data_IF_311532116284
#
_entry.id   IF_311532116284
#
_cell.length_a   1.000
_cell.length_b   1.000
_cell.length_c   1.000
_cell.angle_alpha   90.00
_cell.angle_beta   90.00
_cell.angle_gamma   90.00
#
_symmetry.space_group_name_H-M   'P 1'
#
loop_
_entity.id
_entity.type
_entity.pdbx_description
1 polymer ?
#
# COMPACT_ATOMS: atom_id res chain seq x y z
N UNK A 1 19.81 19.59 5.96
CA UNK A 1 19.09 19.52 7.47
C UNK A 1 17.84 19.82 6.87
N UNK A 2 16.69 19.61 7.90
CA UNK A 2 15.17 19.70 7.47
C UNK A 2 14.89 20.45 8.18
N UNK A 3 13.73 21.63 7.78
CA UNK A 3 13.10 22.92 8.72
C UNK A 3 12.51 22.36 9.22
N UNK A 4 12.68 21.86 10.93
CA UNK A 4 11.58 20.97 11.74
C UNK A 4 10.02 21.94 12.14
N UNK A 5 10.75 23.04 12.12
CA UNK A 5 8.70 23.42 12.22
C UNK A 5 8.11 23.64 11.20
N UNK A 6 8.53 23.71 9.31
CA UNK A 6 7.89 23.43 8.36
C UNK A 6 7.37 22.28 8.24
N UNK A 7 8.43 21.14 8.73
CA UNK A 7 7.40 19.54 8.89
C UNK A 7 6.67 19.74 9.31
N UNK A 8 6.25 20.59 10.76
CA UNK A 8 5.74 20.00 11.78
C UNK A 8 4.42 20.44 11.14
N UNK A 9 3.95 22.39 10.86
CA UNK A 9 3.34 22.68 10.17
C UNK A 9 2.28 22.02 9.01
N UNK A 10 3.26 21.64 7.84
CA UNK A 10 3.19 20.76 6.95
C UNK A 10 1.76 19.48 7.02
N UNK A 11 2.67 18.86 8.47
CA UNK A 11 2.11 17.15 9.03
C UNK A 11 0.86 17.77 9.77
N UNK A 12 0.85 18.73 10.72
CA UNK A 12 -0.42 19.07 11.14
C UNK A 12 -1.34 19.61 10.65
N UNK A 13 -1.56 20.31 9.30
CA UNK A 13 -2.04 21.20 8.31
C UNK A 13 -3.20 19.32 7.49
N UNK A 14 -2.06 18.48 7.13
CA UNK A 14 -2.31 17.23 6.47
C UNK A 14 -3.30 16.60 7.45
N UNK A 15 -2.81 16.25 8.07
CA UNK A 15 -4.32 15.00 9.48
C UNK A 15 -4.49 15.40 9.51
N UNK A 16 -5.56 16.91 9.95
CA UNK A 16 -6.88 18.01 10.33
C UNK A 16 -7.42 17.95 9.03
N UNK A 17 -6.73 17.30 8.10
CA UNK A 17 -7.55 17.73 6.41
C UNK A 17 -8.82 16.11 6.90
N UNK A 18 -10.00 15.97 6.46
CA UNK A 18 -10.52 15.07 6.33
C UNK A 18 -10.61 14.11 5.39
N UNK A 19 -9.88 13.38 5.41
CA UNK A 19 -9.73 12.64 3.67
C UNK A 19 -9.76 10.94 4.07
N UNK A 20 -10.69 10.42 4.35
CA UNK A 20 -11.26 9.37 3.95
C UNK A 20 -10.91 8.74 2.35
N UNK A 21 -10.59 7.22 2.40
CA UNK A 21 -11.07 6.52 0.78
C UNK A 21 -12.01 7.29 0.23
N UNK A 22 -12.31 7.68 -0.84
CA UNK A 22 -12.86 8.12 -1.85
C UNK A 22 -13.11 9.63 -1.36
N UNK A 23 -12.84 10.36 -0.40
CA UNK A 23 -12.42 11.67 0.25
C UNK A 23 -11.51 12.48 -0.06
N UNK A 24 -10.59 12.51 -1.00
CA UNK A 24 -9.40 12.96 -1.14
C UNK A 24 -9.16 14.01 -1.66
N UNK A 25 -10.47 15.17 -2.01
CA UNK A 25 -10.40 16.04 -2.59
C UNK A 25 -9.57 17.53 -2.25
N UNK A 26 -9.71 17.32 -0.86
CA UNK A 26 -9.16 18.75 0.20
C UNK A 26 -7.80 18.71 -0.09
N UNK A 27 -7.18 17.20 0.21
CA UNK A 27 -5.65 17.13 0.53
C UNK A 27 -5.13 17.16 -1.04
N UNK A 28 -5.90 16.77 -2.25
CA UNK A 28 -5.21 16.88 -3.05
C UNK A 28 -5.12 18.06 -4.06
N UNK A 29 -6.05 19.34 -3.40
CA UNK A 29 -6.04 20.81 -3.64
C UNK A 29 -5.08 21.48 -2.95
N UNK A 30 -5.01 20.75 -1.87
CA UNK A 30 -3.88 21.30 -0.72
C UNK A 30 -2.32 21.00 -1.37
N UNK A 31 -2.25 19.96 -1.89
CA UNK A 31 -1.11 19.24 -2.20
C UNK A 31 -0.34 19.93 -3.96
N UNK A 32 -1.32 20.16 -4.58
CA UNK A 32 -1.84 21.29 -5.96
C UNK A 32 -0.65 22.75 -5.45
N UNK A 33 -1.23 23.21 -4.75
CA UNK A 33 -0.59 24.59 -4.16
C UNK A 33 0.36 24.55 -3.96
N UNK A 34 0.69 23.46 -3.07
CA UNK A 34 2.35 23.03 -2.12
C UNK A 34 3.41 22.93 -3.38
N UNK A 35 3.21 22.04 -4.16
CA UNK A 35 4.01 21.47 -5.20
C UNK A 35 4.07 22.50 -6.05
N UNK A 36 3.45 23.75 -6.77
CA UNK A 36 3.02 24.70 -7.54
C UNK A 36 4.47 25.60 -6.65
N UNK A 37 4.54 25.92 -5.35
CA UNK A 37 4.90 26.87 -5.26
C UNK A 37 6.45 25.95 -4.73
N UNK A 38 6.47 24.76 -4.66
CA UNK A 38 8.03 23.94 -4.54
C UNK A 38 8.19 24.26 -6.41
N UNK A 39 7.57 24.07 -7.17
CA UNK A 39 7.97 24.78 -8.40
C UNK A 39 7.68 23.24 -10.05
N UNK A 40 7.14 22.73 -9.37
CA UNK A 40 6.98 21.81 -10.19
C UNK A 40 6.49 21.94 -11.82
N UNK A 41 6.74 21.94 -12.83
CA UNK A 41 6.37 21.95 -13.39
C UNK A 41 5.37 21.64 -14.55
N UNK A 42 4.77 20.44 -14.03
CA UNK A 42 3.51 19.70 -14.31
C UNK A 42 2.73 19.40 -13.21
N UNK A 43 1.94 19.62 -13.31
CA UNK A 43 0.91 19.08 -12.05
C UNK A 43 -0.18 18.58 -12.71
N UNK A 44 -0.59 16.92 -12.75
CA UNK A 44 -1.65 16.39 -13.23
C UNK A 44 -2.30 15.82 -11.86
N UNK A 45 -3.84 15.66 -12.02
CA UNK A 45 -4.81 14.81 -11.63
C UNK A 45 -5.00 13.92 -12.80
N UNK A 46 -5.14 12.50 -12.68
CA UNK A 46 -5.76 11.51 -13.70
C UNK A 46 -7.14 11.52 -13.42
N UNK A 47 -7.53 10.43 -13.76
CA UNK A 47 -9.29 10.33 -13.84
C UNK A 47 -9.67 8.94 -12.49
N UNK A 48 -8.75 8.64 -12.05
CA UNK A 48 -8.72 7.72 -11.14
C UNK A 48 -9.99 7.56 -10.36
N UNK A 49 -10.07 9.14 -9.29
CA UNK A 49 -11.23 9.34 -8.70
C UNK A 49 -12.50 8.94 -9.34
N UNK A 50 -12.99 9.10 -10.96
CA UNK A 50 -14.17 8.73 -11.25
C UNK A 50 -14.28 7.02 -11.73
N UNK A 51 -13.15 6.18 -11.54
CA UNK A 51 -13.24 4.91 -11.56
C UNK A 51 -14.02 4.21 -10.83
N UNK A 52 -13.62 4.82 -9.04
CA UNK A 52 -14.33 3.76 -8.05
C UNK A 52 -15.04 4.41 -7.57
N UNK A 53 -15.62 5.71 -7.97
CA UNK A 53 -16.58 6.83 -6.84
C UNK A 53 -16.04 7.42 -6.08
N UNK A 54 -14.54 7.98 -6.15
CA UNK A 54 -14.24 8.61 -5.46
C UNK A 54 -14.14 10.12 -5.97
N UNK A 55 -13.94 11.08 -5.11
CA UNK A 55 -14.06 12.37 -5.34
C UNK A 55 -12.68 13.33 -6.43
N UNK A 56 -11.67 12.65 -6.45
CA UNK A 56 -9.92 13.12 -6.79
C UNK A 56 -8.88 12.01 -7.59
N UNK A 57 -8.23 12.34 -8.17
CA UNK A 57 -7.48 11.35 -9.10
C UNK A 57 -6.02 11.57 -8.43
N UNK A 58 -5.31 10.49 -8.77
CA UNK A 58 -3.80 10.68 -8.02
C UNK A 58 -3.35 11.79 -8.51
N UNK A 59 -2.15 12.36 -7.78
CA UNK A 59 -1.72 13.47 -8.24
C UNK A 59 0.02 13.57 -8.40
N UNK A 60 0.28 13.60 -9.81
CA UNK A 60 1.21 13.30 -10.41
C UNK A 60 1.84 14.81 -10.72
N UNK A 61 3.35 14.98 -10.17
CA UNK A 61 3.85 16.06 -9.89
C UNK A 61 5.27 16.05 -10.46
N UNK A 62 5.95 16.96 -11.78
CA UNK A 62 6.85 16.24 -12.10
C UNK A 62 7.75 17.70 -12.00
N UNK A 63 9.25 17.24 -11.80
CA UNK A 63 10.25 18.42 -11.64
C UNK A 63 11.76 17.73 -12.60
N UNK A 64 11.88 18.53 -13.82
CA UNK A 64 12.71 18.06 -15.26
C UNK A 64 13.69 17.82 -14.39
N UNK A 65 14.59 17.12 -15.12
CA UNK A 65 16.24 17.23 -14.71
C UNK A 65 16.76 18.22 -14.80
N UNK A 66 17.77 19.01 -13.54
CA UNK A 66 18.45 20.20 -14.12
C UNK A 66 20.36 20.07 -13.90
N UNK A 67 19.93 18.43 -14.54
CA UNK A 67 21.33 17.78 -14.74
C UNK A 67 21.13 16.44 -15.07
N UNK A 68 22.35 16.29 -16.23
CA UNK A 68 22.74 15.30 -17.16
C UNK A 68 23.15 14.25 -16.70
N UNK A 69 22.79 12.60 -17.01
CA UNK A 69 23.36 11.48 -16.47
C UNK A 69 22.85 11.12 -14.92
N UNK A 70 21.98 12.06 -14.41
CA UNK A 70 21.41 11.53 -13.69
C UNK A 70 20.05 10.81 -13.95
N UNK A 71 19.69 9.50 -12.58
CA UNK A 71 18.29 8.77 -12.70
C UNK A 71 17.50 9.44 -12.56
N UNK A 72 16.03 9.08 -13.05
CA UNK A 72 14.55 9.56 -13.23
C UNK A 72 14.02 8.83 -11.82
N UNK A 73 13.54 9.65 -10.73
CA UNK A 73 13.31 8.69 -9.55
C UNK A 73 12.20 9.05 -9.10
N UNK A 74 11.38 8.67 -9.03
CA UNK A 74 10.04 8.97 -8.42
C UNK A 74 9.91 8.38 -6.51
N UNK A 75 9.00 9.80 -5.77
CA UNK A 75 9.08 9.83 -4.48
C UNK A 75 7.16 9.68 -4.72
N UNK A 76 6.90 8.49 -3.57
CA UNK A 76 5.25 8.28 -3.63
C UNK A 76 5.48 8.02 -2.34
N UNK A 77 3.65 8.85 -2.20
CA UNK A 77 3.15 8.12 -0.74
C UNK A 77 1.47 8.48 -1.43
N UNK A 78 0.65 8.21 -0.23
CA UNK A 78 -0.79 8.07 -0.54
C UNK A 78 -1.60 8.83 0.21
N UNK A 79 -2.79 9.59 -0.30
CA UNK A 79 -3.44 10.85 0.53
C UNK A 79 -4.62 10.47 1.22
N UNK A 80 -5.60 9.58 1.52
CA UNK A 80 -6.36 8.78 1.88
C UNK A 80 -5.60 8.51 3.41
N UNK A 81 -6.95 7.92 4.18
CA UNK A 81 -6.56 7.59 5.46
C UNK A 81 -7.87 6.46 5.67
N UNK A 82 -7.70 5.20 6.32
CA UNK A 82 -8.47 4.56 6.64
C UNK A 82 -9.93 5.34 8.01
N UNK A 83 -11.21 4.65 7.90
CA UNK A 83 -12.20 4.98 8.32
C UNK A 83 -11.97 5.77 9.93
N UNK A 84 -12.92 6.41 10.40
CA UNK A 84 -12.21 7.22 12.12
C UNK A 84 -11.05 7.83 11.96
N UNK A 85 -11.36 8.71 10.82
CA UNK A 85 -10.12 9.67 10.55
C UNK A 85 -10.78 11.20 10.57
N UNK A 86 -12.01 11.59 10.85
CA UNK A 86 -12.65 12.31 11.29
C UNK A 86 -12.45 13.87 12.11
N UNK A 87 -12.17 14.72 12.66
CA UNK A 87 -11.81 15.41 13.58
C UNK A 87 -10.56 15.17 14.06
N UNK A 88 -9.40 14.77 13.27
CA UNK A 88 -7.89 14.46 14.02
C UNK A 88 -7.71 16.10 14.46
N UNK A 89 -6.89 15.59 16.10
CA UNK A 89 -6.49 16.85 16.59
C UNK A 89 -5.51 16.38 17.22
N UNK A 90 -4.34 16.63 16.31
CA UNK A 90 -2.94 16.44 16.32
C UNK A 90 -2.03 16.94 17.60
N UNK A 91 -1.45 16.00 18.64
CA UNK A 91 -0.99 16.66 19.85
C UNK A 91 0.41 16.32 20.14
N UNK A 92 1.43 17.18 20.27
CA UNK A 92 2.19 16.23 20.41
C UNK A 92 3.14 16.45 21.76
N UNK A 93 3.14 15.41 22.43
CA UNK A 93 3.45 15.39 23.88
C UNK A 93 4.92 14.11 23.91
N UNK A 94 5.84 14.80 24.60
CA UNK A 94 7.00 14.27 24.99
C UNK A 94 8.00 13.70 23.70
N UNK A 95 7.51 14.78 22.62
CA UNK A 95 8.33 14.16 21.00
C UNK A 95 7.82 13.39 20.46
N UNK A 96 5.86 12.56 20.85
CA UNK A 96 5.26 11.83 20.61
C UNK A 96 4.18 12.47 19.48
N UNK A 97 3.34 12.50 18.49
CA UNK A 97 1.97 12.91 18.27
C UNK A 97 1.36 11.75 18.54
N UNK A 98 0.06 11.95 18.77
CA UNK A 98 -1.10 11.07 19.02
C UNK A 98 -2.21 12.27 18.23
N UNK A 99 -3.38 11.07 18.15
CA UNK A 99 -4.15 12.28 17.97
C UNK A 99 -5.34 12.06 19.29
N UNK A 100 -5.62 13.37 20.17
CA UNK A 100 -6.86 13.73 21.22
C UNK A 100 -7.99 13.11 20.75
N UNK A 101 -8.82 12.15 21.57
CA UNK A 101 -9.84 11.78 21.01
C UNK A 101 -9.74 9.72 20.78
N UNK A 102 -10.81 9.63 20.30
CA UNK A 102 -11.45 8.53 19.44
C UNK A 102 -10.77 8.08 17.79
N UNK A 103 -9.56 9.37 17.41
CA UNK A 103 -9.95 9.38 15.65
C UNK A 103 -8.68 8.40 15.88
N UNK A 104 -7.72 7.58 14.43
CA UNK A 104 -6.54 7.82 14.36
C UNK A 104 -5.69 8.78 14.17
N UNK A 105 -4.04 9.21 14.13
CA UNK A 105 -3.56 10.03 13.69
C UNK A 105 -3.35 10.97 12.11
N UNK A 106 -3.69 9.62 11.20
CA UNK A 106 -3.27 9.93 10.23
C UNK A 106 -1.94 10.04 9.65
N UNK A 107 -1.03 9.70 10.47
CA UNK A 107 0.58 9.45 9.97
C UNK A 107 1.03 8.16 9.08
N UNK A 108 -0.07 7.74 8.71
CA UNK A 108 0.06 6.70 7.56
C UNK A 108 -1.13 7.39 6.65
N UNK A 109 -0.97 7.83 5.35
CA UNK A 109 0.44 7.90 5.24
C UNK A 109 0.46 9.35 5.15
N UNK A 110 0.02 10.67 5.81
CA UNK A 110 0.27 11.84 5.73
C UNK A 110 2.26 12.48 6.37
N UNK A 111 3.05 11.09 6.74
CA UNK A 111 4.03 11.56 7.35
C UNK A 111 5.00 11.12 5.94
N UNK A 112 4.61 10.56 5.56
CA UNK A 112 5.37 10.14 4.00
C UNK A 112 4.82 11.41 2.95
N UNK A 113 3.88 11.82 2.93
CA UNK A 113 3.59 12.93 2.43
C UNK A 113 4.30 14.27 2.70
N UNK A 114 4.44 14.64 3.66
CA UNK A 114 4.95 15.83 4.49
C UNK A 114 6.42 15.57 4.43
N UNK A 115 7.06 14.18 4.24
CA UNK A 115 8.40 13.80 4.44
C UNK A 115 8.80 14.26 2.47
N UNK A 116 8.34 13.70 1.69
CA UNK A 116 8.26 14.10 0.14
C UNK A 116 8.17 15.54 -0.24
N UNK A 117 7.44 16.45 0.77
CA UNK A 117 7.38 17.87 0.67
C UNK A 117 8.13 18.39 1.20
N UNK A 118 9.07 18.09 1.78
CA UNK A 118 10.08 18.62 2.67
C UNK A 118 11.52 18.72 2.24
N UNK A 119 11.51 16.77 1.61
CA UNK A 119 12.71 17.05 0.51
C UNK A 119 12.85 17.37 -0.93
N UNK A 120 11.60 17.82 -1.30
CA UNK A 120 11.52 18.96 -2.57
C UNK A 120 11.79 20.43 -1.98
N UNK A 121 11.48 20.34 -0.77
CA UNK A 121 11.45 21.96 -0.66
C UNK A 121 13.20 22.26 -0.50
N UNK A 122 13.85 21.48 0.36
CA UNK A 122 15.15 21.22 0.70
C UNK A 122 15.67 21.35 -0.98
N UNK A 123 15.50 20.66 -1.96
CA UNK A 123 16.11 19.97 -3.36
C UNK A 123 15.99 21.71 -4.30
N UNK A 124 15.06 22.18 -3.90
CA UNK A 124 14.62 23.72 -4.49
C UNK A 124 15.33 24.42 -3.95
N UNK A 125 15.83 24.89 -2.44
CA UNK A 125 16.92 25.56 -1.35
C UNK A 125 18.07 25.64 -1.88
N UNK A 126 18.31 24.23 -1.74
CA UNK A 126 19.69 24.50 -1.88
C UNK A 126 20.39 24.17 -3.58
N UNK A 127 19.36 24.06 -4.31
CA UNK A 127 19.78 24.03 -6.10
C UNK A 127 20.24 22.66 -6.20
N UNK A 128 20.12 21.61 -6.07
CA UNK A 128 20.76 20.90 -5.81
C UNK A 128 20.69 20.24 -7.38
N UNK A 129 21.67 19.61 -7.61
CA UNK A 129 21.82 18.78 -9.21
C UNK A 129 20.44 17.64 -9.35
N UNK A 130 19.55 17.34 -10.14
CA UNK A 130 18.80 16.03 -10.12
C UNK A 130 18.92 15.93 -11.50
N UNK A 131 18.21 14.35 -11.41
CA UNK A 131 17.32 13.76 -12.68
C UNK A 131 16.18 14.21 -12.98
N UNK A 132 15.30 13.87 -13.53
CA UNK A 132 13.88 14.06 -13.30
C UNK A 132 13.14 13.66 -12.19
N UNK A 133 13.19 14.23 -11.20
CA UNK A 133 12.07 13.73 -9.87
C UNK A 133 10.66 13.85 -10.10
N UNK A 134 9.99 12.73 -9.66
CA UNK A 134 8.13 12.34 -10.00
C UNK A 134 7.93 12.13 -8.82
N UNK A 135 7.12 13.37 -8.00
CA UNK A 135 6.17 12.93 -6.68
C UNK A 135 4.93 12.12 -7.44
N UNK A 136 4.11 11.05 -6.90
CA UNK A 136 3.37 10.68 -7.28
C UNK A 136 2.76 10.44 -5.60
N UNK A 137 1.08 11.59 -5.88
CA UNK A 137 0.36 10.92 -4.56
C UNK A 137 -1.21 10.41 -4.78
N UNK A 138 -1.02 9.22 -4.60
CA UNK A 138 -2.20 8.14 -4.62
C UNK A 138 -3.35 8.09 -4.07
N UNK A 139 -4.11 8.17 -4.46
CA UNK A 139 -5.66 7.99 -3.75
C UNK A 139 -6.20 5.75 -3.47
N UNK A 140 -7.26 6.73 -2.42
CA UNK A 140 -7.80 4.95 -2.41
C UNK A 140 -6.99 3.69 -2.23
N UNK A 141 -5.41 3.75 -1.71
CA UNK A 141 -4.48 3.12 -1.21
C UNK A 141 -5.23 1.98 0.00
N UNK A 142 -5.87 2.63 0.82
CA UNK A 142 -6.01 1.94 2.30
C UNK A 142 -7.36 1.07 1.78
N UNK A 143 -7.88 0.77 0.18
CA UNK A 143 -9.26 0.37 0.05
C UNK A 143 -9.01 -0.83 -1.31
N UNK A 144 -7.27 -1.29 -1.58
CA UNK A 144 -6.83 -2.17 -2.38
C UNK A 144 -6.60 -1.44 -3.54
N UNK A 145 -5.24 -0.73 -2.94
CA UNK A 145 -4.29 -0.09 -3.94
C UNK A 145 -4.58 0.62 -5.39
N UNK A 146 -5.69 1.12 -5.37
CA UNK A 146 -6.82 1.99 -5.83
C UNK A 146 -6.01 2.44 -7.30
N UNK A 147 -5.61 3.29 -6.22
CA UNK A 147 -4.69 4.56 -7.04
C UNK A 147 -3.66 3.82 -8.21
N UNK A 148 -2.84 3.50 -7.43
CA UNK A 148 -1.52 2.93 -8.41
C UNK A 148 -2.07 1.40 -9.42
N UNK A 149 -3.04 1.11 -8.81
CA UNK A 149 -3.64 -0.14 -9.55
C UNK A 149 -4.16 -0.29 -11.42
N UNK A 150 -4.70 1.62 -10.90
CA UNK A 150 -5.64 2.22 -11.84
C UNK A 150 -4.58 3.04 -12.73
N UNK A 151 -3.86 3.79 -12.23
CA UNK A 151 -2.63 4.58 -12.67
C UNK A 151 -2.77 4.27 -14.06
N UNK A 152 -2.07 4.99 -15.16
CA UNK A 152 -1.67 5.23 -17.15
C UNK A 152 -0.20 4.99 -16.62
N UNK A 153 0.22 3.91 -17.44
CA UNK A 153 1.28 4.02 -17.61
C UNK A 153 2.05 4.87 -18.33
N UNK A 154 1.37 5.61 -18.65
CA UNK A 154 2.13 6.83 -19.48
C UNK A 154 2.58 8.03 -18.62
N UNK A 155 2.14 8.09 -17.47
CA UNK A 155 2.73 8.55 -15.90
C UNK A 155 4.05 8.08 -15.31
N UNK A 156 3.95 6.59 -16.09
CA UNK A 156 5.69 5.95 -14.82
C UNK A 156 6.15 5.85 -16.28
N UNK A 157 6.16 6.52 -17.12
CA UNK A 157 7.02 6.36 -18.48
C UNK A 157 8.35 7.19 -18.09
N UNK A 158 9.72 6.97 -18.14
CA UNK A 158 10.45 7.22 -18.31
C UNK A 158 11.27 7.63 -16.74
N UNK A 159 10.64 6.76 -15.76
CA UNK A 159 11.52 6.68 -14.35
C UNK A 159 12.12 5.54 -14.46
N UNK A 160 13.65 5.67 -13.66
CA UNK A 160 13.87 4.17 -13.64
C UNK A 160 13.99 3.51 -12.44
N UNK A 161 13.46 4.25 -11.31
CA UNK A 161 12.98 3.45 -9.73
C UNK A 161 12.50 4.36 -8.83
N UNK A 162 11.92 4.46 -7.86
CA UNK A 162 10.66 4.65 -6.72
C UNK A 162 11.52 4.33 -5.70
N UNK A 163 10.52 5.28 -4.66
CA UNK A 163 10.73 5.37 -3.16
C UNK A 163 9.22 5.50 -3.02
N UNK A 164 8.64 4.35 -2.35
CA UNK A 164 7.27 4.30 -1.32
C UNK A 164 7.57 5.04 -0.15
N UNK A 165 7.15 6.26 0.04
CA UNK A 165 7.27 6.46 1.79
C UNK A 165 6.08 5.78 2.40
N UNK A 166 5.92 4.82 3.18
CA UNK A 166 4.53 4.19 3.26
C UNK A 166 4.91 3.18 4.36
N UNK A 167 5.77 3.20 5.38
CA UNK A 167 5.76 2.09 6.45
C UNK A 167 6.49 2.42 7.73
N UNK A 168 5.96 1.23 8.66
CA UNK A 168 6.76 1.18 10.38
C UNK A 168 7.97 1.33 10.21
N UNK A 169 8.83 1.46 11.06
CA UNK A 169 9.88 1.58 10.62
C UNK A 169 10.58 2.70 10.85
N UNK A 170 11.83 3.49 11.38
CA UNK A 170 12.73 4.14 11.61
C UNK A 170 13.03 4.83 9.92
N UNK A 171 13.74 5.51 9.79
CA UNK A 171 14.14 6.68 8.04
C UNK A 171 15.43 5.19 8.16
N UNK A 172 15.54 4.59 7.17
CA UNK A 172 16.66 3.50 6.82
C UNK A 172 15.97 2.21 7.07
N UNK A 173 14.67 2.18 7.09
CA UNK A 173 14.25 1.18 7.16
C UNK A 173 13.49 0.60 5.90
N UNK A 174 13.85 -0.72 5.24
CA UNK A 174 13.48 -0.47 3.29
C UNK A 174 12.97 -1.71 3.15
N UNK A 175 11.86 -1.90 2.82
CA UNK A 175 11.23 -3.33 2.50
C UNK A 175 11.52 -3.78 0.86
N UNK A 176 12.05 -4.41 0.94
CA UNK A 176 12.59 -5.17 -1.07
C UNK A 176 11.49 -6.21 -1.23
N UNK A 177 10.80 -6.78 -0.70
CA UNK A 177 9.53 -7.46 -0.65
C UNK A 177 8.21 -7.24 -0.62
N UNK A 178 7.25 -7.91 -0.88
CA UNK A 178 5.52 -7.81 -0.80
C UNK A 178 4.65 -8.73 -1.55
N UNK A 179 4.36 -9.22 -0.65
CA UNK A 179 3.15 -10.35 -0.74
C UNK A 179 2.11 -10.02 -2.26
N UNK A 180 1.95 -11.19 -3.02
CA UNK A 180 0.89 -11.78 -3.91
C UNK A 180 -1.06 -11.30 -2.61
N UNK A 181 -1.55 -11.08 -3.23
CA UNK A 181 -3.20 -11.20 -2.81
C UNK A 181 -4.02 -11.56 -3.08
N UNK A 182 -4.87 -12.98 -2.74
CA UNK A 182 -6.16 -12.82 -3.21
C UNK A 182 -6.83 -12.63 -2.23
N UNK A 183 -8.09 -12.28 -2.30
CA UNK A 183 -9.33 -12.58 -1.84
C UNK A 183 -10.35 -12.88 -2.22
N UNK A 184 -11.20 -13.95 -1.40
CA UNK A 184 -12.20 -15.00 -1.58
C UNK A 184 -12.99 -14.61 -0.93
N UNK A 185 -14.79 -14.92 -1.43
CA UNK A 185 -15.69 -14.95 -1.13
C UNK A 185 -16.66 -16.39 -1.34
N UNK A 186 -17.14 -16.79 -0.27
CA UNK A 186 -17.84 -17.86 -0.55
C UNK A 186 -19.31 -17.93 -0.17
N UNK A 187 -20.08 -17.97 -1.13
CA UNK A 187 -21.54 -18.46 -0.89
C UNK A 187 -22.14 -19.34 -0.53
N UNK A 188 -22.25 -20.56 0.34
CA UNK A 188 -23.44 -21.34 0.30
C UNK A 188 -24.90 -20.52 0.81
N UNK A 189 -25.57 -21.48 -0.50
CA UNK A 189 -27.30 -21.30 -0.43
C UNK A 189 -27.67 -22.90 0.15
N UNK A 190 -28.62 -22.82 1.00
CA UNK A 190 -29.40 -23.77 1.50
C UNK A 190 -30.76 -23.66 1.71
N UNK A 191 -31.14 -24.06 2.77
CA UNK A 191 -33.06 -23.96 2.24
C UNK A 191 -33.32 -24.12 3.82
N UNK A 192 -34.37 -22.74 4.09
CA UNK A 192 -35.13 -22.44 4.89
C UNK A 192 -36.28 -23.28 5.28
N UNK A 193 -36.49 -23.47 6.82
CA UNK A 193 -37.68 -24.18 7.17
C UNK A 193 -37.42 -23.47 8.80
N UNK A 194 -39.28 -24.10 9.12
CA UNK A 194 -38.84 -23.62 10.53
C UNK A 194 -38.15 -24.65 11.90
N UNK A 195 -37.11 -23.99 12.16
CA UNK A 195 -36.21 -25.03 12.86
C UNK A 195 -37.14 -25.99 14.34
N UNK A 196 -38.01 -25.76 14.61
CA UNK A 196 -38.55 -26.37 15.55
C UNK A 196 -39.81 -27.47 14.90
N UNK A 197 -40.37 -26.76 13.65
CA UNK A 197 -41.78 -27.85 13.19
C UNK A 197 -41.16 -29.03 12.28
N UNK A 198 -40.14 -28.44 11.30
CA UNK A 198 -40.04 -29.31 9.91
C UNK A 198 -38.74 -29.18 9.50
N UNK A 199 -37.50 -29.40 10.77
CA UNK A 199 -36.07 -28.99 10.40
C UNK A 199 -35.60 -29.96 9.38
N UNK A 200 -35.96 -30.98 9.03
CA UNK A 200 -36.28 -32.24 7.82
C UNK A 200 -36.10 -30.99 6.47
N UNK A 201 -36.99 -30.81 6.45
CA UNK A 201 -37.43 -29.71 5.25
C UNK A 201 -36.19 -28.49 5.11
N UNK A 202 -35.44 -28.38 5.52
CA UNK A 202 -34.67 -27.37 5.75
C UNK A 202 -32.96 -27.50 5.57
N UNK A 203 -32.22 -26.91 4.95
CA UNK A 203 -30.67 -26.98 5.11
C UNK A 203 -29.60 -25.90 5.50
N UNK A 204 -28.95 -26.33 6.61
CA UNK A 204 -28.65 -25.22 7.44
C UNK A 204 -27.25 -24.66 6.34
N UNK A 205 -27.35 -23.01 5.78
CA UNK A 205 -26.06 -22.78 5.05
C UNK A 205 -25.14 -21.89 6.08
N UNK A 206 -25.15 -22.26 7.73
CA UNK A 206 -24.03 -21.75 8.52
C UNK A 206 -23.56 -23.01 8.57
N UNK A 207 -24.07 -24.62 8.79
CA UNK A 207 -23.55 -25.67 9.19
C UNK A 207 -22.49 -25.98 7.95
N UNK A 208 -23.42 -25.71 6.67
CA UNK A 208 -21.77 -25.82 5.68
C UNK A 208 -21.12 -25.27 5.90
N UNK A 209 -20.95 -23.95 5.78
CA UNK A 209 -20.03 -23.27 6.15
C UNK A 209 -18.82 -23.27 7.20
N UNK A 210 -19.75 -23.67 8.25
CA UNK A 210 -18.76 -23.76 9.83
C UNK A 210 -17.95 -25.37 9.34
N UNK A 211 -18.53 -26.17 8.59
CA UNK A 211 -17.46 -27.33 8.39
C UNK A 211 -16.51 -27.26 7.29
N UNK A 212 -17.11 -25.74 6.06
CA UNK A 212 -15.62 -25.61 5.13
C UNK A 212 -14.81 -25.22 6.10
N UNK A 213 -14.77 -23.91 7.03
CA UNK A 213 -13.82 -22.96 7.77
C UNK A 213 -12.76 -24.44 8.76
N UNK A 214 -13.72 -25.15 9.29
CA UNK A 214 -12.70 -25.86 10.53
C UNK A 214 -12.35 -27.06 9.41
N UNK A 215 -11.72 -27.02 7.93
CA UNK A 215 -11.01 -27.81 7.27
C UNK A 215 -10.14 -26.80 6.58
N UNK A 216 -10.44 -25.53 6.71
CA UNK A 216 -9.71 -24.42 6.07
C UNK A 216 -8.44 -24.48 6.86
N UNK A 217 -7.03 -24.06 6.08
CA UNK A 217 -6.06 -23.90 6.70
C UNK A 217 -5.85 -22.08 7.46
N UNK A 218 -5.36 -22.20 8.62
CA UNK A 218 -5.59 -20.62 8.51
C UNK A 218 -4.27 -19.81 9.56
N UNK A 219 -4.30 -18.44 9.49
CA UNK A 219 -3.06 -17.81 10.28
C UNK A 219 -1.81 -18.21 9.37
N UNK A 220 -0.57 -18.02 10.30
CA UNK A 220 0.46 -18.35 9.51
C UNK A 220 0.71 -19.66 9.25
N UNK A 221 1.12 -19.86 7.71
CA UNK A 221 1.48 -21.31 7.19
C UNK A 221 2.98 -21.23 7.38
N UNK A 222 3.63 -20.40 7.05
CA UNK A 222 4.72 -20.26 6.70
C UNK A 222 5.73 -19.02 7.04
N UNK A 223 6.70 -18.68 6.77
CA UNK A 223 7.51 -17.57 6.87
C UNK A 223 7.05 -16.43 5.94
N UNK A 224 6.36 -16.62 4.78
CA UNK A 224 5.98 -15.90 4.01
C UNK A 224 4.74 -16.20 3.45
N UNK A 225 3.63 -17.15 4.07
CA UNK A 225 2.77 -17.38 3.79
C UNK A 225 1.47 -16.93 4.57
N UNK A 226 0.02 -16.50 4.24
CA UNK A 226 -0.38 -16.34 5.34
C UNK A 226 -1.90 -16.52 4.73
N UNK A 227 -2.81 -16.88 5.42
CA UNK A 227 -4.47 -16.65 5.40
C UNK A 227 -5.40 -16.27 6.25
N UNK A 228 -6.24 -16.37 6.40
CA UNK A 228 -7.33 -15.59 7.21
C UNK A 228 -8.79 -15.75 6.85
N UNK A 229 -10.06 -16.33 7.44
CA UNK A 229 -11.02 -16.20 7.47
C UNK A 229 -11.44 -14.79 8.31
N UNK A 230 -11.80 -14.30 7.43
CA UNK A 230 -12.13 -12.27 8.15
C UNK A 230 -13.46 -12.50 8.33
N UNK A 231 -14.38 -12.96 7.65
CA UNK A 231 -15.73 -12.52 7.82
C UNK A 231 -16.40 -13.67 7.37
N UNK A 232 -17.63 -13.96 8.13
CA UNK A 232 -18.90 -14.78 8.60
C UNK A 232 -20.41 -14.13 8.71
N UNK A 233 -20.99 -14.23 7.69
CA UNK A 233 -22.46 -13.57 8.04
C UNK A 233 -23.51 -14.52 7.41
N UNK A 234 -24.30 -14.81 8.12
CA UNK A 234 -25.82 -16.04 7.92
C UNK A 234 -26.50 -16.04 8.72
N UNK A 235 -28.01 -16.39 8.21
CA UNK A 235 -28.85 -16.26 9.32
C UNK A 235 -29.94 -14.82 9.32
N UNK A 236 -31.36 -15.33 9.90
CA UNK A 236 -31.91 -13.85 10.18
C UNK A 236 -33.02 -13.80 11.58
N UNK A 237 -32.64 -15.18 12.07
CA UNK A 237 -33.71 -15.80 13.65
C UNK A 237 -33.15 -17.01 13.82
N UNK A 238 -33.41 -17.40 15.42
CA UNK A 238 -32.83 -18.74 15.47
C UNK A 238 -34.08 -19.33 15.79
N UNK A 239 -35.21 -19.09 15.02
CA UNK A 239 -36.05 -20.49 14.78
C UNK A 239 -36.53 -20.55 13.17
N UNK A 240 -35.50 -19.72 12.63
CA UNK A 240 -35.58 -20.43 10.73
C UNK A 240 -34.21 -20.62 10.81
N UNK A 241 -34.22 -21.88 10.13
CA UNK A 241 -32.85 -22.44 9.26
C UNK A 241 -32.20 -21.79 8.55
N UNK A 242 -31.18 -21.14 8.28
CA UNK A 242 -30.88 -20.28 7.46
C UNK A 242 -30.33 -21.54 6.41
N UNK A 243 -30.74 -20.46 5.05
CA UNK A 243 -30.80 -20.78 3.61
C UNK A 243 -29.64 -19.59 2.99
N UNK A 244 -28.85 -19.02 3.85
CA UNK A 244 -27.68 -18.06 2.88
C UNK A 244 -26.56 -18.28 4.15
N UNK A 245 -25.33 -18.18 3.47
CA UNK A 245 -24.37 -17.69 4.59
C UNK A 245 -22.99 -17.46 3.75
N UNK A 246 -22.47 -16.42 4.01
CA UNK A 246 -21.66 -15.76 3.11
C UNK A 246 -19.84 -15.52 4.40
N UNK A 247 -19.01 -16.39 3.57
CA UNK A 247 -17.55 -16.23 4.33
C UNK A 247 -16.60 -16.08 3.15
N UNK A 248 -16.07 -14.58 3.93
CA UNK A 248 -14.79 -13.54 3.17
C UNK A 248 -13.91 -14.45 3.53
N UNK A 249 -12.32 -14.27 3.20
CA UNK A 249 -11.08 -14.36 3.18
C UNK A 249 -10.48 -14.48 2.38
N UNK A 250 -9.05 -14.15 3.34
CA UNK A 250 -7.99 -13.98 1.96
C UNK A 250 -6.72 -14.78 2.49
N UNK A 251 -5.75 -14.59 1.39
CA UNK A 251 -4.38 -15.03 1.44
C UNK A 251 -3.53 -14.83 0.91
N UNK A 252 -1.99 -14.41 1.32
CA UNK A 252 -0.84 -13.82 0.77
C UNK A 252 0.14 -14.63 1.20
N UNK A 253 1.02 -14.51 0.12
CA UNK A 253 2.52 -15.21 -0.45
C UNK A 253 3.79 -14.31 -0.63
N UNK A 254 4.33 -14.14 -0.27
CA UNK A 254 6.03 -13.32 -1.29
C UNK A 254 6.30 -14.50 -2.69
N UNK A 255 5.82 -15.82 -2.57
CA UNK A 255 5.71 -17.11 -3.60
C UNK A 255 4.82 -17.85 -4.15
N UNK A 256 4.66 -17.05 -5.59
CA UNK A 256 3.48 -16.87 -6.29
C UNK A 256 2.72 -18.46 -6.29
N UNK A 257 3.79 -19.55 -6.08
CA UNK A 257 3.50 -20.71 -6.17
C UNK A 257 3.16 -21.54 -4.93
N UNK A 258 3.24 -21.01 -4.20
CA UNK A 258 2.79 -21.22 -2.47
C UNK A 258 1.59 -20.94 -2.71
N UNK A 259 1.17 -19.56 -3.53
CA UNK A 259 -0.04 -18.87 -3.19
C UNK A 259 -1.44 -19.59 -3.66
N UNK A 260 -0.28 -19.54 -4.97
CA UNK A 260 -1.68 -20.26 -5.44
C UNK A 260 -1.94 -21.97 -5.05
N UNK A 261 -0.82 -22.66 -4.71
CA UNK A 261 -1.39 -24.12 -3.87
C UNK A 261 -2.07 -23.79 -2.40
N UNK A 262 -2.37 -22.71 -1.69
CA UNK A 262 -2.95 -22.62 -0.61
C UNK A 262 -4.52 -22.09 -1.21
N UNK A 263 -4.45 -21.70 -1.94
CA UNK A 263 -5.83 -20.68 -2.46
C UNK A 263 -6.21 -22.28 -3.04
N UNK A 264 -5.91 -22.87 -3.98
CA UNK A 264 -6.27 -24.46 -4.10
C UNK A 264 -6.92 -25.35 -2.99
N UNK A 265 -6.31 -25.10 -2.44
CA UNK A 265 -6.58 -26.06 -0.66
C UNK A 265 -7.82 -25.36 -0.22
N UNK A 266 -7.81 -23.87 0.07
CA UNK A 266 -9.12 -23.13 0.74
C UNK A 266 -10.06 -23.59 -0.01
N UNK A 267 -10.16 -23.43 -1.04
CA UNK A 267 -10.94 -23.68 -2.52
C UNK A 267 -11.85 -24.95 -2.27
N UNK A 268 -10.28 -26.11 -2.53
CA UNK A 268 -11.06 -27.42 -2.21
C UNK A 268 -11.65 -27.75 -1.19
N UNK A 269 -11.07 -27.44 0.19
CA UNK A 269 -12.03 -27.36 1.59
C UNK A 269 -13.48 -27.11 1.49
N UNK A 270 -13.65 -25.75 0.89
CA UNK A 270 -14.96 -25.61 1.09
C UNK A 270 -15.60 -26.16 -0.65
N UNK A 271 -15.26 -26.31 -1.60
CA UNK A 271 -16.10 -27.71 -2.18
C UNK A 271 -16.54 -28.81 -1.66
N UNK A 272 -15.20 -29.41 -1.26
CA UNK A 272 -15.32 -30.50 -0.44
C UNK A 272 -16.69 -30.73 0.75
N UNK A 273 -16.51 -29.67 1.68
CA UNK A 273 -17.63 -29.29 2.84
C UNK A 273 -18.88 -29.26 2.05
N UNK A 274 -19.03 -28.53 1.04
CA UNK A 274 -20.30 -28.00 0.05
C UNK A 274 -20.57 -29.64 -0.24
N UNK A 275 -20.32 -30.25 -1.17
CA UNK A 275 -19.92 -31.75 -1.78
C UNK A 275 -20.68 -32.61 -0.83
N UNK A 276 -20.61 -32.62 1.09
CA UNK A 276 -21.48 -33.40 1.81
C UNK A 276 -22.92 -33.22 2.02
N UNK A 277 -23.29 -31.95 1.54
CA UNK A 277 -24.87 -31.36 1.44
C UNK A 277 -25.67 -31.39 0.04
N UNK A 278 -25.99 -32.45 -0.37
CA UNK A 278 -26.61 -32.76 -1.96
C UNK A 278 -27.41 -31.74 -2.11
N UNK A 279 -28.36 -31.17 -1.38
CA UNK A 279 -29.14 -30.23 -1.91
C UNK A 279 -28.45 -28.41 -2.16
N UNK A 280 -27.67 -28.69 -1.42
CA UNK A 280 -26.80 -27.36 -1.04
C UNK A 280 -26.42 -26.82 -2.32
N UNK A 281 -25.83 -25.64 -2.57
CA UNK A 281 -25.00 -25.00 -3.41
C UNK A 281 -24.13 -24.07 -2.57
N UNK A 282 -22.68 -24.21 -3.38
CA UNK A 282 -21.84 -23.30 -3.72
C UNK A 282 -21.36 -22.31 -4.47
N UNK A 283 -21.32 -21.13 -4.18
CA UNK A 283 -20.83 -19.80 -5.27
C UNK A 283 -19.08 -19.49 -4.95
N UNK A 284 -18.23 -19.57 -5.58
CA UNK A 284 -16.75 -19.42 -5.29
C UNK A 284 -16.39 -17.92 -5.89
N UNK A 285 -16.30 -16.66 -5.55
CA UNK A 285 -15.46 -15.89 -5.95
C UNK A 285 -13.72 -15.67 -5.79
N UNK A 286 -13.01 -15.66 -6.40
CA UNK A 286 -11.65 -15.23 -5.96
C UNK A 286 -10.71 -14.31 -7.00
N UNK A 287 -10.75 -13.28 -6.08
CA UNK A 287 -9.77 -12.14 -6.82
C UNK A 287 -7.85 -11.78 -6.70
N UNK A 288 -7.27 -12.31 -7.71
CA UNK A 288 -6.00 -11.64 -7.43
C UNK A 288 -5.77 -9.95 -7.13
N UNK A 289 -5.82 -9.40 -6.06
CA UNK A 289 -5.52 -8.08 -6.07
C UNK A 289 -4.55 -7.48 -6.79
N UNK A 290 -3.21 -8.21 -6.28
CA UNK A 290 -2.28 -7.60 -6.40
C UNK A 290 -1.39 -8.80 -6.88
N UNK A 291 0.22 -8.50 -7.33
CA UNK A 291 0.99 -9.36 -7.59
C UNK A 291 2.05 -8.94 -6.38
N UNK A 292 3.40 -10.07 -6.03
CA UNK A 292 4.58 -9.88 -5.58
C UNK A 292 5.23 -8.70 -5.74
N UNK A 293 6.20 -8.21 -5.48
CA UNK A 293 7.27 -7.83 -5.89
C UNK A 293 8.50 -8.37 -5.29
N UNK A 294 9.82 -8.40 -5.49
CA UNK A 294 11.20 -8.99 -5.12
C UNK A 294 12.21 -7.72 -5.84
N UNK A 295 12.82 -6.88 -4.78
CA UNK A 295 13.85 -6.02 -5.47
C UNK A 295 15.29 -6.80 -4.92
N UNK A 296 16.18 -6.81 -5.59
CA UNK A 296 17.40 -7.25 -5.23
C UNK A 296 18.24 -6.07 -4.04
N UNK A 297 19.16 -7.01 -3.01
CA UNK A 297 20.03 -5.75 -2.68
C UNK A 297 21.25 -4.87 -3.02
N UNK A 298 21.11 -5.32 -4.60
CA UNK A 298 22.52 -5.10 -5.84
C UNK A 298 21.74 -4.02 -6.07
N UNK A 299 20.35 -4.18 -6.28
CA UNK A 299 19.58 -3.19 -7.22
C UNK A 299 20.36 -1.75 -7.52
N UNK A 300 19.89 -0.46 -8.49
CA UNK A 300 20.15 0.63 -8.42
C UNK A 300 19.76 1.61 -6.99
N UNK A 301 18.36 1.24 -6.95
CA UNK A 301 17.95 2.40 -5.90
C UNK A 301 18.41 1.71 -4.67
N UNK A 302 18.83 0.58 -4.34
CA UNK A 302 19.44 0.23 -3.03
C UNK A 302 20.60 0.73 -2.95
N UNK A 303 21.25 0.89 -3.60
CA UNK A 303 22.38 1.73 -4.14
C UNK A 303 22.48 3.13 -3.19
N UNK A 304 21.21 3.72 -4.45
CA UNK A 304 20.93 4.85 -3.87
C UNK A 304 20.72 5.44 -2.53
N UNK A 305 19.40 4.40 -2.13
CA UNK A 305 19.27 4.31 -0.83
C UNK A 305 20.33 4.50 0.67
N UNK A 306 21.35 3.30 0.44
CA UNK A 306 22.55 3.35 1.09
C UNK A 306 23.28 4.24 1.32
N UNK A 307 23.67 5.22 -0.05
CA UNK A 307 24.68 6.50 -0.29
C UNK A 307 23.43 7.78 0.81
N UNK A 308 21.96 7.49 0.58
CA UNK A 308 21.68 8.72 1.51
C UNK A 308 21.32 8.59 2.91
N UNK A 309 20.99 7.14 3.22
CA UNK A 309 21.57 6.58 4.38
C UNK A 309 22.61 7.09 5.42
N UNK A 310 23.65 6.72 4.53
CA UNK A 310 25.04 7.01 4.68
C UNK A 310 25.28 8.44 5.43
N UNK A 311 24.94 9.39 4.07
CA UNK A 311 25.15 10.68 4.31
C UNK A 311 24.30 11.44 5.41
N UNK A 312 22.71 10.84 5.62
CA UNK A 312 21.96 11.02 6.80
C UNK A 312 22.46 10.52 8.22
N UNK A 313 23.32 9.53 8.44
CA UNK A 313 23.60 8.78 9.44
C UNK A 313 22.88 7.64 10.46
N UNK A 314 22.02 7.27 9.40
CA UNK A 314 20.95 6.12 9.37
C UNK A 314 21.43 4.61 9.52
N UNK A 315 21.03 3.92 10.22
CA UNK A 315 21.62 2.61 9.61
C UNK A 315 20.23 1.75 8.69
N UNK A 316 20.69 0.91 7.80
CA UNK A 316 20.09 0.48 6.94
C UNK A 316 19.75 -0.66 7.22
N UNK A 317 18.17 -0.95 7.21
CA UNK A 317 17.72 -2.18 7.68
C UNK A 317 17.06 -2.87 6.70
N UNK A 318 16.70 -3.77 5.93
CA UNK A 318 16.28 -4.80 4.86
C UNK A 318 14.86 -5.44 5.02
N UNK A 319 13.92 -5.74 4.93
CA UNK A 319 13.09 -7.13 5.11
C UNK A 319 12.02 -6.88 4.51
N UNK A 320 11.56 -8.05 3.84
CA UNK A 320 10.25 -8.22 3.50
C UNK A 320 9.03 -7.34 4.12
N UNK A 321 8.26 -7.10 3.28
CA UNK A 321 6.70 -6.75 4.02
C UNK A 321 5.78 -7.56 4.14
N UNK A 322 4.94 -7.38 5.02
CA UNK A 322 3.34 -8.56 5.22
C UNK A 322 2.42 -8.14 4.36
N UNK A 323 2.09 -6.43 4.48
CA UNK A 323 1.11 -5.80 3.35
C UNK A 323 1.11 -6.19 2.33
N UNK A 324 0.20 -5.24 1.64
CA UNK A 324 0.32 -5.08 -0.16
C UNK A 324 0.76 -3.22 0.40
N UNK A 325 1.35 -2.44 -0.78
CA UNK A 325 1.41 -1.25 -0.31
C UNK A 325 1.39 -0.65 -2.57
N UNK A 326 1.22 0.42 -2.85
CA UNK A 326 1.34 1.14 -3.54
C UNK A 326 2.53 0.39 -5.15
N UNK A 327 3.57 0.11 -3.87
CA UNK A 327 5.26 -0.43 -4.37
C UNK A 327 4.71 -1.75 -5.35
N UNK A 328 3.62 -2.17 -4.86
CA UNK A 328 3.08 -3.88 -5.78
C UNK A 328 2.83 -3.19 -6.87
N UNK A 329 2.32 -2.24 -7.29
CA UNK A 329 1.71 -1.94 -8.44
C UNK A 329 2.85 -0.93 -9.60
N UNK A 330 3.39 -0.17 -8.97
CA UNK A 330 4.78 0.48 -9.56
C UNK A 330 5.69 -0.93 -10.09
N UNK A 331 6.31 -2.10 -9.29
CA UNK A 331 7.02 -3.00 -10.01
C UNK A 331 6.67 -3.89 -10.70
N UNK A 332 5.17 -3.54 -10.66
CA UNK A 332 4.58 -4.40 -12.56
C UNK A 332 4.21 -4.07 -13.59
N UNK A 333 3.85 -2.33 -13.34
CA UNK A 333 3.29 -1.43 -14.40
C UNK A 333 4.53 -0.84 -14.81
N UNK A 334 5.65 -0.32 -13.93
CA UNK A 334 6.36 1.16 -14.82
C UNK A 334 7.88 0.57 -14.12
N UNK A 335 8.26 0.62 -13.01
CA UNK A 335 9.76 0.97 -12.48
C UNK A 335 9.42 -0.01 -10.84
N UNK A 336 10.89 -0.13 -10.81
CA UNK A 336 11.05 -0.50 -9.09
C UNK A 336 11.28 0.03 -8.28
N UNK A 337 10.11 -0.51 -7.70
CA UNK A 337 9.84 0.67 -6.46
C UNK A 337 10.36 -0.57 -4.92
N UNK A 338 10.58 0.65 -3.75
CA UNK A 338 10.90 -0.22 -2.53
C UNK A 338 10.25 0.64 -1.90
N UNK A 339 9.62 -0.04 -0.85
CA UNK A 339 8.52 0.49 0.85
C UNK A 339 9.55 0.87 1.42
N UNK A 340 9.55 2.70 2.39
CA UNK A 340 10.22 3.05 3.11
C UNK A 340 9.56 3.71 4.42
N UNK A 341 10.51 3.19 5.49
CA UNK A 341 9.63 3.53 6.77
C UNK A 341 9.91 4.93 7.33
N UNK A 342 8.66 5.38 7.65
CA UNK A 342 9.11 6.60 7.90
C UNK A 342 8.15 6.92 9.69
N UNK A 343 8.46 5.73 10.37
CA UNK A 343 8.28 5.70 11.70
C UNK A 343 6.68 5.82 12.34
N UNK A 344 5.59 5.53 11.58
CA UNK A 344 4.67 5.04 11.98
C UNK A 344 4.53 3.83 12.98
N UNK A 345 3.50 3.83 14.22
CA UNK A 345 3.17 2.97 14.63
C UNK A 345 1.68 2.53 15.32
N UNK A 346 1.15 1.46 15.37
CA UNK A 346 -0.35 1.15 15.74
C UNK A 346 -0.84 1.90 14.68
N UNK A 347 -0.45 1.84 13.46
CA UNK A 347 -1.61 2.57 12.24
C UNK A 347 -2.79 2.07 12.42
N UNK A 348 -3.66 2.46 11.53
CA UNK A 348 -4.86 1.71 11.32
C UNK A 348 -6.00 1.46 13.09
N UNK A 349 -5.47 2.10 13.80
CA UNK A 349 -5.87 1.99 15.30
C UNK A 349 -5.84 3.47 15.97
N UNK A 350 -6.58 3.99 17.24
CA UNK A 350 -7.04 5.03 17.73
C UNK A 350 -5.77 5.20 18.47
N UNK A 351 -4.57 4.16 18.69
CA UNK A 351 -3.61 4.34 19.38
C UNK A 351 -2.32 4.94 18.41
N UNK A 352 -2.64 4.96 16.89
CA UNK A 352 -1.34 5.45 16.26
C UNK A 352 -0.79 6.39 16.61
N UNK A 353 0.42 6.37 16.72
CA UNK A 353 1.21 7.58 17.09
C UNK A 353 2.58 7.63 15.81
N UNK A 354 3.66 8.66 16.19
CA UNK A 354 4.63 9.10 14.92
C UNK A 354 5.58 9.58 16.20
N UNK A 355 6.69 9.34 16.33
CA UNK A 355 7.74 10.20 17.16
C UNK A 355 8.07 11.36 16.01
N UNK A 356 8.04 12.61 16.61
CA UNK A 356 8.50 14.21 16.11
C UNK A 356 9.83 13.62 15.72
N UNK A 357 10.80 12.87 15.92
CA UNK A 357 12.12 12.72 15.29
C UNK A 357 11.63 11.87 14.28
N UNK A 358 10.83 11.00 13.72
CA UNK A 358 11.12 10.14 12.90
C UNK A 358 10.40 10.67 11.78
N UNK A 359 9.27 11.96 12.07
CA UNK A 359 8.73 12.64 11.12
C UNK A 359 10.19 13.23 10.21
N UNK A 360 11.26 13.81 11.02
CA UNK A 360 11.85 14.56 10.97
C UNK A 360 12.96 14.13 9.70
N UNK A 361 13.54 12.91 10.57
CA UNK A 361 14.26 11.52 9.72
C UNK A 361 13.73 10.92 8.36
N UNK A 362 12.34 11.03 8.41
CA UNK A 362 11.99 11.09 6.79
C UNK A 362 12.11 11.71 5.78
N UNK A 363 11.91 13.14 5.71
CA UNK A 363 12.17 13.69 5.30
C UNK A 363 13.31 14.35 5.09
N UNK A 364 14.40 13.99 6.05
CA UNK A 364 16.42 14.49 5.79
C UNK A 364 16.37 13.19 5.02
N UNK A 365 15.69 11.75 4.84
CA UNK A 365 16.36 10.81 3.82
C UNK A 365 15.68 11.34 2.75
N UNK A 366 14.71 11.86 2.50
CA UNK A 366 13.90 11.89 0.74
C UNK A 366 14.98 13.05 0.37
N UNK A 367 15.76 14.51 1.56
CA UNK A 367 16.59 15.14 0.70
C UNK A 367 17.41 14.70 0.67
N UNK A 368 18.45 13.93 1.08
CA UNK A 368 19.35 13.10 1.32
C UNK A 368 19.55 11.73 -0.14
N UNK A 369 18.10 11.46 -0.42
CA UNK A 369 18.11 10.40 -1.87
C UNK A 369 18.64 11.63 -2.86
N UNK A 370 17.48 12.61 -2.97
CA UNK A 370 17.70 13.60 -4.11
C UNK A 370 19.34 14.35 -4.45
N UNK A 371 19.79 14.12 -2.95
CA UNK A 371 21.28 14.89 -3.40
C UNK A 371 22.25 13.84 -2.97
N UNK A 372 22.15 12.31 -3.05
CA UNK A 372 23.07 10.94 -3.28
C UNK A 372 23.21 11.06 -4.75
N UNK A 373 21.68 11.81 -5.36
CA UNK A 373 21.31 11.23 -6.88
C UNK A 373 22.27 11.79 -7.68
N UNK A 374 23.06 13.53 -7.46
CA UNK A 374 24.17 13.94 -7.59
C UNK A 374 25.24 13.58 -7.56
N UNK A 375 25.81 12.25 -6.85
CA UNK A 375 27.01 11.21 -6.54
C UNK A 375 26.64 10.61 -7.92
N UNK A 376 25.97 9.66 -7.84
CA UNK A 376 25.50 8.60 -8.97
C UNK A 376 25.60 8.63 -9.98
N UNK A 377 26.12 9.42 -10.75
CA UNK A 377 26.63 9.76 -12.69
C UNK A 377 28.01 9.14 -12.52
N UNK A 378 27.63 7.84 -12.93
CA UNK A 378 28.88 6.96 -13.46
C UNK A 378 28.78 5.55 -13.98
N UNK A 379 27.39 5.04 -13.45
CA UNK A 379 27.15 3.71 -13.83
C UNK A 379 25.94 3.94 -14.67
N UNK A 380 25.97 3.56 -16.06
CA UNK A 380 25.12 3.38 -16.53
C UNK A 380 23.65 2.89 -16.72
N UNK A 381 22.83 2.93 -16.76
CA UNK A 381 21.49 2.23 -16.44
C UNK A 381 21.53 0.60 -16.86
N UNK A 382 22.43 0.62 -18.09
CA UNK A 382 22.21 -0.59 -18.81
C UNK A 382 23.40 -1.70 -18.03
N UNK A 383 24.42 -0.70 -17.64
CA UNK A 383 24.92 -1.99 -16.71
C UNK A 383 24.69 -2.19 -15.36
N UNK A 384 23.11 -1.84 -15.31
CA UNK A 384 22.66 -2.33 -13.91
C UNK A 384 21.40 -3.30 -14.28
N UNK A 385 21.31 -3.24 -15.30
CA UNK A 385 19.78 -5.01 -15.45
C UNK A 385 20.73 -5.68 -15.93
N UNK A 386 20.48 -7.14 -14.41
CA UNK A 386 21.03 -8.23 -14.86
C UNK A 386 20.67 -9.03 -15.87
N UNK A 387 21.24 -9.88 -16.86
CA UNK A 387 21.07 -10.15 -18.14
C UNK A 387 20.01 -11.34 -17.96
N UNK A 388 20.34 -11.94 -16.49
CA UNK A 388 19.46 -12.86 -16.28
C UNK A 388 18.21 -13.24 -15.84
N UNK A 389 17.54 -11.70 -16.05
CA UNK A 389 16.18 -11.47 -16.39
C UNK A 389 15.94 -11.03 -17.04
N UNK A 390 16.12 -10.78 -18.30
CA UNK A 390 15.46 -10.41 -19.55
C UNK A 390 14.75 -11.62 -20.04
N UNK A 391 14.59 -12.67 -19.70
CA UNK A 391 13.97 -14.17 -20.11
C UNK A 391 12.65 -14.18 -19.42
N UNK A 392 12.07 -13.76 -18.53
CA UNK A 392 10.81 -13.93 -17.42
C UNK A 392 9.74 -12.72 -18.03
N UNK A 393 10.26 -11.78 -18.02
CA UNK A 393 8.96 -10.31 -18.25
C UNK A 393 8.37 -10.10 -19.10
N UNK A 394 9.10 -11.04 -20.38
CA UNK A 394 8.62 -10.19 -21.73
C UNK A 394 7.62 -11.05 -22.95
N UNK A 395 6.99 -12.18 -22.23
CA UNK A 395 5.95 -12.45 -22.94
C UNK A 395 4.67 -13.37 -22.51
N UNK A 396 4.48 -12.57 -21.21
CA UNK A 396 2.90 -13.45 -21.02
C UNK A 396 1.63 -12.24 -20.37
N UNK A 397 1.87 -11.11 -20.63
CA UNK A 397 1.12 -9.83 -20.78
C UNK A 397 0.93 -8.93 -21.66
N UNK A 398 1.41 -9.85 -23.00
CA UNK A 398 0.81 -9.21 -24.12
C UNK A 398 -0.37 -10.18 -25.08
N UNK A 399 -1.33 -9.88 -24.41
CA UNK A 399 -2.35 -10.04 -24.86
C UNK A 399 -3.89 -10.01 -24.31
#
# INVERSE_FOLDING_TARGET
MVNEKRMRETFEELVRIYAPSKGERDVCDLLKKKLKVLGAAEIIEDNNGSVEGGDSGNLIAVFPANAEGLPSVALTAHMDCVECCRGIDPVLEGGVYRSRGETILGSDDKAGVAAILEGLALMKENFIPHGKVTAIFTVQEEIGLVGSKNIEEKYLQDIDFGYTFDADGEAGHVFTAGPSHYAMKFTFHGKAAHAGMEPEKGLNAIAMAAKAIASCPSGRIDEETTCNIGTITGGRATNIIPELCVVEAEARSRDEGKLEKLVGEIVAAFENAAGTFPSGTLEIEKVKEYDAFRIEETAPLMNLFRMACKEAGFAVKTAPCGGGSDANFFCVKGFPSVLVGVGMTDFHTNRESLREKDLYDAGELVYRLLEAESHFAGESAEDMIDPAHEGKMGNEYRK
#
